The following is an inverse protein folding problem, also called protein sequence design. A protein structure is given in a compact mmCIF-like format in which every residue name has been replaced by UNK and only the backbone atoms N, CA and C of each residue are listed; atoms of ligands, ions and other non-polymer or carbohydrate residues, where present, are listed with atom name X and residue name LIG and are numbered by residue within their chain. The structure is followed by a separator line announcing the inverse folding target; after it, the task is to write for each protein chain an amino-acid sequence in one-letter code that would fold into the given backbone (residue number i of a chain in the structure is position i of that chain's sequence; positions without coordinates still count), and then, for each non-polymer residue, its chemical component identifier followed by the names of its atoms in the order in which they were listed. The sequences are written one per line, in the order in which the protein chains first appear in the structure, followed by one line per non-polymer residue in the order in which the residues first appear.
data_IF_828908749111
#
_entry.id   IF_828908749111
#
_cell.length_a   1.000
_cell.length_b   1.000
_cell.length_c   1.000
_cell.angle_alpha   90.00
_cell.angle_beta   90.00
_cell.angle_gamma   90.00
#
_symmetry.space_group_name_H-M   'P 1'
#
loop_
_entity.id
_entity.type
_entity.pdbx_description
1 polymer ?
#
# COMPACT_ATOMS: atom_id res chain seq x y z
N UNK A 1 -6.95 -26.77 -8.89
CA UNK A 1 -7.24 -26.30 -7.37
C UNK A 1 -7.64 -24.50 -8.04
N UNK A 2 -8.98 -24.01 -7.74
CA UNK A 2 -9.08 -22.72 -7.82
C UNK A 2 -7.88 -21.74 -6.88
N UNK A 3 -6.91 -21.15 -7.26
CA UNK A 3 -6.35 -20.12 -6.45
C UNK A 3 -7.42 -19.60 -5.37
N UNK A 4 -7.12 -19.31 -4.25
CA UNK A 4 -8.26 -18.40 -2.69
C UNK A 4 -6.89 -16.93 -2.37
N UNK A 5 -7.45 -15.56 -2.86
CA UNK A 5 -6.37 -14.91 -3.08
C UNK A 5 -6.95 -14.61 -1.26
N UNK A 6 -7.86 -14.59 -0.77
CA UNK A 6 -8.38 -14.06 0.69
C UNK A 6 -7.91 -15.01 1.44
N UNK A 7 -7.42 -16.41 1.17
CA UNK A 7 -6.57 -16.84 1.98
C UNK A 7 -5.46 -16.96 2.41
N UNK A 8 -4.99 -16.62 0.59
CA UNK A 8 -3.06 -16.09 0.94
C UNK A 8 -3.01 -14.94 1.42
N UNK A 9 -4.02 -13.74 1.50
CA UNK A 9 -3.89 -12.57 2.57
C UNK A 9 -3.93 -12.31 3.33
N UNK A 10 -4.73 -13.61 4.16
CA UNK A 10 -5.05 -13.79 5.20
C UNK A 10 -4.06 -13.68 5.72
N UNK A 11 -3.18 -15.24 5.33
CA UNK A 11 -1.58 -15.46 5.57
C UNK A 11 -1.07 -15.14 5.88
N UNK A 12 -0.62 -14.42 4.91
CA UNK A 12 0.37 -13.16 4.88
C UNK A 12 0.09 -11.50 5.43
N UNK A 13 -1.09 -11.67 6.55
CA UNK A 13 -1.55 -10.91 7.43
C UNK A 13 -2.03 -9.72 7.05
N UNK A 14 -2.26 -9.68 5.90
CA UNK A 14 -2.86 -8.30 5.34
C UNK A 14 -4.10 -8.12 5.69
N UNK A 15 -5.10 -9.26 5.31
CA UNK A 15 -6.56 -8.74 6.47
C UNK A 15 -6.29 -9.77 7.55
N UNK A 16 -6.92 -8.61 8.57
CA UNK A 16 -6.64 -8.76 10.08
C UNK A 16 -7.94 -9.08 10.71
N UNK A 17 -8.93 -9.13 10.43
CA UNK A 17 -10.43 -9.06 10.80
C UNK A 17 -11.33 -9.54 9.84
N UNK A 18 -13.00 -9.21 10.31
CA UNK A 18 -14.09 -9.55 9.46
C UNK A 18 -14.18 -8.52 8.53
N UNK A 19 -14.45 -8.65 6.78
CA UNK A 19 -14.16 -8.02 6.18
C UNK A 19 -15.84 -7.88 5.87
N UNK A 20 -16.42 -6.68 5.38
CA UNK A 20 -17.36 -6.91 4.75
C UNK A 20 -18.04 -7.82 3.38
N UNK A 21 -19.13 -7.64 3.12
CA UNK A 21 -19.43 -8.62 1.69
C UNK A 21 -18.90 -7.81 0.76
N UNK A 22 -18.61 -6.68 0.18
CA UNK A 22 -17.75 -6.58 -0.99
C UNK A 22 -16.30 -6.44 -1.06
N UNK A 23 -15.96 -6.09 0.39
CA UNK A 23 -14.26 -6.46 0.46
C UNK A 23 -14.03 -7.83 0.05
N UNK A 24 -14.88 -8.73 0.49
CA UNK A 24 -14.67 -10.56 0.18
C UNK A 24 -14.57 -10.80 -1.12
N UNK A 25 -15.18 -9.87 -2.16
CA UNK A 25 -15.55 -10.32 -3.72
C UNK A 25 -14.82 -9.21 -4.34
N UNK A 26 -14.07 -8.52 -3.51
CA UNK A 26 -12.88 -7.84 -4.36
C UNK A 26 -11.80 -8.07 -4.37
N UNK A 27 -11.35 -9.30 -3.28
CA UNK A 27 -10.49 -10.03 -2.95
C UNK A 27 -10.96 -11.57 -3.42
N UNK A 28 -11.68 -12.00 -3.60
CA UNK A 28 -11.94 -13.19 -4.38
C UNK A 28 -11.81 -13.38 -5.59
N UNK A 29 -11.88 -12.00 -6.14
CA UNK A 29 -11.79 -11.32 -7.54
C UNK A 29 -10.47 -11.63 -8.24
N UNK A 30 -9.35 -10.94 -7.27
CA UNK A 30 -7.84 -11.31 -7.43
C UNK A 30 -7.60 -13.06 -8.18
N UNK A 31 -6.66 -12.32 -9.11
CA UNK A 31 -5.61 -13.40 -9.77
C UNK A 31 -4.40 -13.55 -8.70
N UNK A 32 -3.65 -14.65 -8.74
CA UNK A 32 -2.35 -15.49 -7.86
C UNK A 32 -1.51 -13.95 -8.24
N UNK A 33 -1.14 -13.63 -9.45
CA UNK A 33 -0.30 -12.43 -9.51
C UNK A 33 -0.63 -11.31 -8.77
N UNK A 34 -1.66 -10.90 -8.58
CA UNK A 34 -1.88 -9.92 -8.15
C UNK A 34 -1.94 -9.76 -6.68
N UNK A 35 -2.65 -10.72 -6.05
CA UNK A 35 -2.26 -10.89 -4.71
C UNK A 35 -0.85 -11.14 -4.46
N UNK A 36 0.20 -11.97 -5.30
CA UNK A 36 1.89 -11.69 -4.85
C UNK A 36 2.34 -10.54 -5.19
N UNK A 37 1.61 -9.44 -5.93
CA UNK A 37 1.89 -8.25 -5.96
C UNK A 37 1.82 -7.33 -4.30
N UNK A 38 0.25 -7.83 -4.05
CA UNK A 38 -0.13 -7.46 -2.65
C UNK A 38 0.96 -8.06 -1.27
N UNK A 39 1.30 -8.89 -1.49
CA UNK A 39 2.16 -9.20 -0.71
C UNK A 39 3.49 -9.02 -0.81
N UNK A 40 3.93 -9.02 -2.13
CA UNK A 40 5.55 -8.23 -2.28
C UNK A 40 5.49 -6.64 -1.48
N UNK A 41 4.54 -6.02 -1.62
CA UNK A 41 4.68 -4.60 -1.47
C UNK A 41 4.61 -4.40 -0.21
N UNK A 42 3.77 -5.44 0.56
CA UNK A 42 3.57 -5.28 2.26
C UNK A 42 5.02 -5.77 2.82
N UNK A 43 5.46 -6.56 2.25
CA UNK A 43 6.98 -7.00 2.42
C UNK A 43 8.45 -6.14 2.63
N UNK A 44 8.06 -5.04 1.26
CA UNK A 44 8.87 -3.91 0.80
C UNK A 44 9.02 -2.94 1.73
N UNK A 45 7.40 -2.62 1.92
CA UNK A 45 6.94 -1.58 2.99
C UNK A 45 7.53 -1.87 4.35
N UNK A 46 7.35 -2.48 4.93
CA UNK A 46 8.17 -2.97 6.26
C UNK A 46 9.56 -2.99 6.32
N UNK A 47 10.37 -3.38 4.83
CA UNK A 47 11.30 -3.37 4.98
C UNK A 47 12.58 -2.10 4.53
N UNK A 48 11.47 -1.21 4.34
CA UNK A 48 11.87 -0.07 3.73
C UNK A 48 11.56 1.28 4.84
N UNK A 49 10.66 1.15 5.07
CA UNK A 49 9.81 1.94 5.94
C UNK A 49 9.54 1.15 7.39
N UNK A 50 10.39 1.18 8.23
CA UNK A 50 9.73 -0.25 9.84
C UNK A 50 8.56 0.68 10.62
N UNK A 51 9.11 2.26 10.67
CA UNK A 51 8.61 2.96 11.36
C UNK A 51 7.20 3.66 10.90
N UNK A 52 6.92 3.29 9.55
CA UNK A 52 5.23 3.34 9.07
C UNK A 52 4.70 2.15 9.11
N UNK A 53 5.75 0.88 9.07
CA UNK A 53 4.79 -0.59 9.34
C UNK A 53 4.39 -0.54 10.56
N UNK A 54 5.17 -0.13 12.03
CA UNK A 54 5.06 -0.47 13.56
C UNK A 54 4.13 0.67 13.73
N UNK A 55 3.60 1.91 13.01
CA UNK A 55 3.18 2.87 13.32
C UNK A 55 1.71 3.07 12.79
N UNK A 56 1.40 1.79 11.39
CA UNK A 56 0.21 2.04 10.82
C UNK A 56 -1.11 1.96 11.28
N UNK A 57 -1.24 1.59 12.39
CA UNK A 57 -2.53 1.25 13.05
C UNK A 57 -3.04 2.96 14.18
N UNK A 58 -2.12 3.41 14.41
CA UNK A 58 -1.93 4.08 15.11
C UNK A 58 -2.74 5.78 14.46
N UNK A 59 -2.20 5.67 12.86
CA UNK A 59 -2.76 6.47 12.27
C UNK A 59 -4.19 6.28 11.63
N UNK A 60 -5.55 6.62 12.83
CA UNK A 60 -6.84 6.47 12.43
C UNK A 60 -7.57 7.40 11.46
N UNK A 61 -6.79 8.60 11.32
CA UNK A 61 -6.60 9.93 10.36
C UNK A 61 -5.35 10.34 9.99
N UNK A 62 -5.44 10.62 8.35
CA UNK A 62 -4.42 11.39 8.39
C UNK A 62 -4.42 12.72 8.47
N UNK A 63 -3.65 12.99 9.56
CA UNK A 63 -3.22 14.64 9.95
C UNK A 63 -2.19 15.21 9.20
N UNK A 64 -2.74 15.79 8.19
CA UNK A 64 -1.91 16.55 7.20
C UNK A 64 -0.84 17.34 8.46
N UNK A 65 0.27 16.77 8.94
CA UNK A 65 1.35 18.02 9.57
C UNK A 65 1.63 19.22 8.40
N UNK A 66 1.27 20.03 8.71
CA UNK A 66 1.80 21.15 8.19
C UNK A 66 3.34 21.54 8.57
N UNK A 67 4.50 20.32 7.81
CA UNK A 67 5.66 20.86 7.93
C UNK A 67 5.66 22.01 6.30
N UNK A 68 6.45 23.27 7.09
CA UNK A 68 6.52 24.22 6.46
C UNK A 68 7.73 23.62 5.07
N UNK A 69 7.78 23.73 4.53
CA UNK A 69 8.47 23.25 3.49
C UNK A 69 8.89 24.52 3.12
N UNK A 70 10.32 24.85 3.54
CA UNK A 70 11.08 26.21 3.11
C UNK A 70 11.22 25.60 1.66
N UNK A 71 10.99 26.77 0.96
CA UNK A 71 10.14 27.02 -0.73
C UNK A 71 11.52 26.67 -0.90
N UNK A 72 12.65 26.36 -0.37
CA UNK A 72 14.29 25.91 -1.51
C UNK A 72 14.07 24.35 -1.73
N UNK A 73 12.91 23.73 -1.18
CA UNK A 73 12.73 22.34 -0.91
C UNK A 73 11.71 22.01 -2.47
N UNK A 74 11.34 22.86 -3.14
CA UNK A 74 10.35 22.59 -4.00
C UNK A 74 10.70 22.00 -5.06
N UNK A 75 11.76 21.27 -5.40
CA UNK A 75 12.32 20.52 -6.19
C UNK A 75 12.18 18.49 -6.45
N UNK A 76 11.27 18.16 -4.67
CA UNK A 76 11.10 16.52 -4.51
C UNK A 76 10.03 16.35 -5.00
N UNK A 77 8.94 17.12 -5.99
CA UNK A 77 8.51 16.71 -6.75
C UNK A 77 9.22 15.72 -8.32
N UNK A 78 10.19 15.89 -7.93
CA UNK A 78 10.65 15.04 -9.08
C UNK A 78 10.87 13.72 -9.20
N UNK A 79 10.79 13.30 -7.25
CA UNK A 79 11.01 11.55 -7.05
C UNK A 79 9.63 11.14 -7.58
N UNK A 80 8.60 11.43 -7.31
CA UNK A 80 7.46 10.59 -6.84
C UNK A 80 6.62 10.28 -8.37
N UNK A 81 6.87 11.61 -9.37
CA UNK A 81 6.80 11.96 -10.42
C UNK A 81 7.05 11.29 -11.82
N UNK A 82 7.23 9.65 -11.37
CA UNK A 82 7.44 8.52 -12.21
C UNK A 82 6.85 8.02 -13.35
N UNK A 83 6.18 9.03 -14.07
CA UNK A 83 5.12 8.50 -14.90
C UNK A 83 5.19 10.16 -15.73
N UNK A 84 5.74 10.05 -16.91
CA UNK A 84 5.10 10.05 -18.17
C UNK A 84 4.78 11.83 -19.00
N UNK A 85 5.45 12.53 -19.12
CA UNK A 85 5.72 13.10 -20.84
C UNK A 85 6.97 13.10 -21.41
N UNK A 86 7.67 12.87 -22.54
CA UNK A 86 8.18 13.16 -23.32
C UNK A 86 7.90 14.31 -23.90
N UNK A 87 8.51 15.44 -23.63
CA UNK A 87 8.17 16.45 -24.48
C UNK A 87 8.73 16.64 -25.80
N UNK A 88 7.35 17.34 -26.41
CA UNK A 88 7.93 17.76 -28.08
C UNK A 88 8.25 19.02 -27.72
#
# INVERSE_FOLDING_TARGET
MTYNSAAALREAGIIGGPMSPELEEFYASLTQQETEVLISTKNRLVALFPDVAAHSQDWSTPEATGQELDAAMLCACAIWSGAGQAAN
#
